data_IF_852189036665
#
_entry.id   IF_852189036665
#
_cell.length_a   1.000
_cell.length_b   1.000
_cell.length_c   1.000
_cell.angle_alpha   90.00
_cell.angle_beta   90.00
_cell.angle_gamma   90.00
#
_symmetry.space_group_name_H-M   'P 1'
#
loop_
_entity.id
_entity.type
_entity.pdbx_description
1 polymer ?
#
# COMPACT_ATOMS: atom_id res chain seq x y z
N UNK A 1 -38.63 50.45 8.61
CA UNK A 1 -37.95 49.65 8.92
C UNK A 1 -37.92 48.07 8.28
N UNK A 2 -37.14 48.20 7.27
CA UNK A 2 -37.19 46.88 6.05
C UNK A 2 -36.20 45.90 6.70
N UNK A 3 -36.40 44.96 7.19
CA UNK A 3 -35.47 43.72 7.93
C UNK A 3 -34.87 42.95 6.60
N UNK A 4 -33.43 42.97 6.27
CA UNK A 4 -33.14 41.74 5.33
C UNK A 4 -32.68 40.92 5.72
N UNK A 5 -32.86 39.59 5.10
CA UNK A 5 -32.83 38.62 5.96
C UNK A 5 -31.40 37.74 5.05
N UNK A 6 -30.37 38.35 5.73
CA UNK A 6 -29.29 37.17 4.82
C UNK A 6 -29.26 35.80 4.93
N UNK A 7 -29.70 35.24 3.73
CA UNK A 7 -29.61 34.09 3.34
C UNK A 7 -27.96 33.93 2.84
N UNK A 8 -27.04 32.66 4.72
CA UNK A 8 -26.36 32.05 4.45
C UNK A 8 -26.14 30.88 3.56
N UNK A 9 -26.06 31.21 2.18
CA UNK A 9 -25.58 29.56 1.04
C UNK A 9 -24.36 29.10 1.70
N UNK A 10 -24.72 27.76 2.52
CA UNK A 10 -23.79 26.72 3.28
C UNK A 10 -23.42 26.33 1.78
N UNK A 11 -22.06 26.60 0.80
CA UNK A 11 -21.83 25.69 -0.11
C UNK A 11 -21.24 24.45 0.38
N UNK A 12 -21.55 23.53 0.78
CA UNK A 12 -21.35 21.92 1.13
C UNK A 12 -20.63 21.75 -0.67
N UNK A 13 -19.00 21.70 0.22
CA UNK A 13 -18.41 20.85 -0.78
C UNK A 13 -18.74 19.61 -0.78
N UNK A 14 -18.65 19.10 -2.48
CA UNK A 14 -18.34 17.57 -1.83
C UNK A 14 -17.01 16.74 -1.44
N UNK A 15 -17.50 16.37 -0.50
CA UNK A 15 -16.00 15.90 0.31
C UNK A 15 -15.74 14.55 -0.86
N UNK A 16 -14.84 14.68 -1.93
CA UNK A 16 -14.08 14.00 -2.68
C UNK A 16 -13.74 13.05 -1.48
N UNK A 17 -14.69 11.35 -1.42
CA UNK A 17 -14.38 10.36 -1.38
C UNK A 17 -13.60 9.44 -2.08
N UNK A 18 -12.04 9.73 -1.78
CA UNK A 18 -11.41 9.47 -2.93
C UNK A 18 -11.33 7.84 -3.02
N UNK A 19 -12.06 7.48 -3.94
CA UNK A 19 -12.26 5.86 -4.08
C UNK A 19 -10.37 5.52 -3.93
N UNK A 20 -10.35 4.37 -3.31
CA UNK A 20 -8.56 3.91 -3.12
C UNK A 20 -8.41 3.55 -4.49
N UNK A 21 -7.12 3.95 -5.21
CA UNK A 21 -6.33 3.68 -6.47
C UNK A 21 -5.46 2.65 -6.24
N UNK A 22 -5.92 1.38 -6.85
CA UNK A 22 -5.90 0.22 -6.62
C UNK A 22 -4.71 0.10 -7.91
N UNK A 23 -4.96 0.75 -9.18
CA UNK A 23 -4.83 0.78 -10.86
C UNK A 23 -3.33 0.27 -10.84
N UNK A 24 -2.76 0.45 -10.37
CA UNK A 24 -0.71 0.13 -10.54
C UNK A 24 -0.32 -0.23 -9.11
N UNK A 25 0.46 -0.53 -8.58
CA UNK A 25 1.32 -1.46 -7.36
C UNK A 25 2.00 0.02 -6.72
N UNK A 26 2.42 1.14 -7.62
CA UNK A 26 2.72 1.99 -6.92
C UNK A 26 1.76 3.15 -6.17
N UNK A 27 1.02 3.02 -6.73
CA UNK A 27 -0.30 3.43 -5.66
C UNK A 27 -1.03 2.59 -4.81
N UNK A 28 -0.67 1.53 -5.15
CA UNK A 28 -1.21 0.55 -3.96
C UNK A 28 -0.46 1.10 -2.84
N UNK A 29 0.80 0.92 -2.90
CA UNK A 29 2.00 1.13 -1.73
C UNK A 29 2.01 2.37 -1.49
N UNK A 30 1.40 3.41 -2.18
CA UNK A 30 1.41 4.64 -1.54
C UNK A 30 0.05 4.41 -0.32
N UNK A 31 -1.10 4.39 -1.00
CA UNK A 31 -1.95 4.61 -0.13
C UNK A 31 -1.80 3.10 1.12
N UNK A 32 -1.11 2.14 1.05
CA UNK A 32 -0.74 1.23 2.13
C UNK A 32 0.52 2.20 3.39
N UNK A 33 1.17 2.77 2.73
CA UNK A 33 2.19 3.63 3.41
C UNK A 33 1.37 4.82 3.93
N UNK A 34 0.57 5.51 3.44
CA UNK A 34 -0.05 6.06 4.12
C UNK A 34 -1.24 5.85 5.34
N UNK A 35 -1.60 4.76 5.03
CA UNK A 35 -3.07 4.02 6.01
C UNK A 35 -1.92 3.83 7.19
N UNK A 36 -0.57 2.85 6.99
CA UNK A 36 0.51 2.84 8.22
C UNK A 36 0.56 4.26 8.92
N UNK A 37 0.91 5.21 8.33
CA UNK A 37 1.00 6.11 8.70
C UNK A 37 -0.02 7.15 10.00
N UNK A 38 -1.05 7.01 9.00
CA UNK A 38 -2.35 7.32 9.80
C UNK A 38 -3.07 6.25 11.27
N UNK A 39 -2.84 5.03 10.43
CA UNK A 39 -3.33 3.79 11.58
C UNK A 39 -4.33 3.25 11.38
N UNK A 40 -4.97 3.49 9.98
CA UNK A 40 -5.62 3.34 8.92
C UNK A 40 -6.04 1.67 8.60
N UNK A 41 -6.28 0.83 9.58
CA UNK A 41 -6.77 -0.56 9.41
C UNK A 41 -6.93 -0.90 8.30
N UNK A 42 -8.26 -0.29 8.24
CA UNK A 42 -9.46 -1.04 6.96
C UNK A 42 -8.56 -0.63 5.23
N UNK A 43 -8.02 0.95 5.37
CA UNK A 43 -7.20 0.91 4.22
C UNK A 43 -6.28 -0.17 4.40
N UNK A 44 -5.64 0.06 5.21
CA UNK A 44 -4.51 -1.37 5.49
C UNK A 44 -4.71 -2.82 5.12
N UNK A 45 -6.01 -3.20 5.69
CA UNK A 45 -6.91 -4.65 4.75
C UNK A 45 -7.05 -4.78 3.41
N UNK A 46 -7.24 -3.40 2.83
CA UNK A 46 -7.49 -3.71 1.35
C UNK A 46 -6.38 -3.63 0.48
N UNK A 47 -5.32 -3.55 1.11
CA UNK A 47 -4.24 -3.32 0.25
C UNK A 47 -3.90 -4.62 -0.17
N UNK A 48 -4.30 -5.61 0.64
CA UNK A 48 -3.73 -7.09 0.56
C UNK A 48 -4.91 -7.70 -0.23
N UNK A 49 -4.01 -9.14 -0.52
CA UNK A 49 -4.73 -10.28 -0.84
C UNK A 49 -4.25 -11.44 -0.71
N UNK A 50 -5.17 -12.54 0.43
CA UNK A 50 -6.12 -12.43 0.65
C UNK A 50 -6.76 -11.70 1.77
N UNK A 51 -7.31 -10.70 1.91
CA UNK A 51 -7.82 -9.48 2.91
C UNK A 51 -6.92 -10.61 4.41
N UNK A 52 -6.39 -9.34 4.88
CA UNK A 52 -5.41 -9.69 6.14
C UNK A 52 -6.57 -9.55 7.32
N UNK A 53 -6.89 -10.09 7.74
CA UNK A 53 -8.33 -10.45 9.26
C UNK A 53 -7.30 -10.22 10.51
N UNK A 54 -6.09 -10.30 10.57
CA UNK A 54 -5.69 -11.19 11.72
C UNK A 54 -4.37 -10.60 12.36
N UNK A 55 -4.19 -9.63 11.74
CA UNK A 55 -3.01 -8.93 11.56
C UNK A 55 -2.93 -7.65 12.66
N UNK A 56 -2.53 -8.04 14.13
CA UNK A 56 -2.88 -6.55 14.70
C UNK A 56 -1.27 -5.80 14.75
N UNK A 57 -1.67 -4.91 13.61
CA UNK A 57 -1.11 -3.53 13.31
C UNK A 57 -0.49 -2.67 14.87
N UNK A 58 0.49 -2.30 15.22
CA UNK A 58 0.80 -1.67 16.28
C UNK A 58 0.21 -0.03 15.93
N UNK A 59 -0.08 0.85 16.70
CA UNK A 59 -0.20 2.05 16.55
C UNK A 59 0.40 2.59 15.51
N UNK A 60 -0.25 3.81 14.61
CA UNK A 60 0.34 4.98 13.37
C UNK A 60 1.86 4.68 13.68
N UNK A 61 2.41 4.05 12.27
CA UNK A 61 3.57 4.20 12.15
C UNK A 61 4.29 5.04 11.38
N UNK A 62 5.79 5.82 12.57
CA UNK A 62 6.08 7.25 11.98
C UNK A 62 7.14 7.11 11.12
N UNK A 63 6.56 6.25 9.50
CA UNK A 63 7.64 6.66 8.32
C UNK A 63 8.00 8.04 7.81
N UNK A 64 9.42 7.92 8.06
CA UNK A 64 9.69 9.91 7.55
C UNK A 64 9.48 9.78 6.21
N UNK A 65 10.42 8.74 5.44
CA UNK A 65 9.83 8.82 3.89
C UNK A 65 10.22 7.97 3.59
N UNK A 66 10.01 7.09 2.29
CA UNK A 66 10.38 6.27 1.34
C UNK A 66 10.52 6.33 -0.23
N UNK A 67 11.02 5.29 -0.80
CA UNK A 67 11.47 5.42 -2.13
C UNK A 67 11.84 4.05 -2.94
N UNK A 68 11.12 4.07 -4.31
CA UNK A 68 11.12 2.79 -4.62
C UNK A 68 12.63 2.67 -5.04
N UNK A 69 13.58 1.68 -4.76
CA UNK A 69 14.88 1.44 -5.28
C UNK A 69 14.83 1.00 -5.98
N UNK A 70 13.94 -0.14 -6.95
CA UNK A 70 13.72 -1.51 -7.56
C UNK A 70 12.17 -1.56 -7.99
N UNK A 71 12.09 -1.94 -9.20
CA UNK A 71 10.60 -2.81 -9.78
C UNK A 71 11.10 -4.02 -10.44
N UNK A 72 10.79 -4.93 -10.23
CA UNK A 72 11.12 -6.22 -11.00
C UNK A 72 9.57 -7.01 -11.07
N UNK A 73 9.21 -7.38 -12.46
CA UNK A 73 8.18 -7.88 -12.95
C UNK A 73 9.04 -9.59 -13.19
N UNK A 74 7.95 -10.16 -12.50
CA UNK A 74 8.42 -11.71 -12.02
C UNK A 74 8.24 -12.20 -13.42
N UNK A 75 9.62 -12.67 -14.09
CA UNK A 75 9.35 -13.69 -15.27
C UNK A 75 9.62 -15.51 -14.95
N UNK A 76 9.94 -16.33 -15.86
CA UNK A 76 9.56 -17.93 -15.67
C UNK A 76 10.74 -17.69 -14.60
N UNK A 77 12.14 -17.28 -14.16
CA UNK A 77 13.32 -17.38 -13.20
C UNK A 77 12.87 -16.57 -11.80
N UNK A 78 12.09 -15.65 -11.87
CA UNK A 78 11.97 -15.41 -10.14
C UNK A 78 10.57 -15.84 -9.60
N UNK A 79 9.60 -16.52 -10.69
CA UNK A 79 8.69 -17.25 -10.05
C UNK A 79 9.04 -18.61 -9.65
N UNK A 80 10.43 -19.44 -10.68
CA UNK A 80 10.85 -20.85 -9.80
C UNK A 80 11.88 -20.41 -8.84
N UNK A 81 12.56 -19.07 -8.75
CA UNK A 81 13.36 -18.92 -7.36
C UNK A 81 12.49 -19.00 -6.01
N UNK A 82 11.56 -18.25 -6.06
CA UNK A 82 10.44 -17.83 -5.30
C UNK A 82 9.42 -19.24 -4.91
N UNK A 83 9.07 -19.85 -6.14
CA UNK A 83 8.55 -21.30 -5.43
C UNK A 83 8.97 -22.56 -5.22
N UNK A 84 10.35 -22.39 -5.53
CA UNK A 84 11.26 -23.48 -5.01
C UNK A 84 11.64 -23.35 -3.39
N UNK A 85 11.77 -21.94 -2.83
CA UNK A 85 12.03 -21.48 -1.83
C UNK A 85 10.61 -21.86 -0.56
N UNK A 86 9.54 -23.06 -1.54
CA UNK A 86 8.10 -22.70 -0.69
C UNK A 86 7.39 -21.60 0.09
N UNK A 87 7.66 -20.58 -0.63
CA UNK A 87 7.18 -19.54 -0.06
C UNK A 87 5.81 -19.30 -0.49
N UNK A 88 5.17 -19.18 0.93
CA UNK A 88 3.22 -19.20 0.45
C UNK A 88 2.93 -17.66 -0.05
N UNK A 89 1.87 -16.88 -0.26
CA UNK A 89 1.22 -17.58 -1.74
C UNK A 89 2.58 -17.93 -2.56
N UNK A 90 2.34 -18.63 -3.86
CA UNK A 90 3.36 -18.95 -4.80
C UNK A 90 3.39 -17.67 -5.76
N UNK A 91 4.25 -17.33 -6.14
CA UNK A 91 4.43 -16.29 -7.02
C UNK A 91 3.99 -16.96 -8.49
N UNK A 92 3.90 -15.68 -9.47
CA UNK A 92 2.94 -16.09 -10.89
C UNK A 92 3.84 -15.16 -11.84
N UNK A 93 3.66 -15.52 -13.58
CA UNK A 93 4.51 -14.66 -13.99
C UNK A 93 3.43 -12.83 -14.18
N UNK A 94 4.12 -12.23 -14.23
CA UNK A 94 3.78 -10.70 -14.33
C UNK A 94 3.61 -10.12 -13.01
N UNK A 95 3.71 -11.41 -11.55
CA UNK A 95 4.04 -10.67 -10.13
C UNK A 95 4.59 -8.71 -10.28
N UNK A 96 4.55 -8.04 -9.51
CA UNK A 96 5.73 -7.13 -9.49
C UNK A 96 6.29 -7.28 -8.00
N UNK A 97 7.62 -7.45 -7.77
CA UNK A 97 7.87 -7.07 -6.37
C UNK A 97 8.64 -5.53 -6.90
N UNK A 98 8.16 -4.65 -5.76
CA UNK A 98 8.83 -3.53 -4.93
C UNK A 98 9.70 -3.29 -4.25
N UNK A 99 11.46 -2.94 -3.93
CA UNK A 99 11.75 -2.76 -3.34
C UNK A 99 12.07 -1.56 -3.42
N UNK A 100 11.63 -1.47 -1.70
CA UNK A 100 11.85 0.27 -1.32
C UNK A 100 12.53 0.53 0.01
N UNK A 101 13.29 1.35 0.19
CA UNK A 101 13.67 2.16 1.31
C UNK A 101 12.82 2.94 1.96
N UNK A 102 12.69 2.51 3.22
CA UNK A 102 11.90 3.10 4.36
C UNK A 102 12.61 3.77 5.37
N UNK A 103 12.86 4.52 5.54
CA UNK A 103 12.96 5.90 6.83
C UNK A 103 11.71 5.88 7.50
N UNK A 104 12.17 5.67 8.93
CA UNK A 104 11.03 5.28 10.09
C UNK A 104 11.77 5.08 11.21
N UNK A 105 11.81 5.99 12.41
CA UNK A 105 12.26 6.19 13.61
C UNK A 105 13.87 6.63 13.49
N UNK A 106 13.98 7.38 12.62
CA UNK A 106 15.43 8.08 12.11
C UNK A 106 16.18 6.78 11.56
N UNK A 107 15.70 5.72 11.14
CA UNK A 107 16.73 4.57 10.40
C UNK A 107 15.76 4.18 9.43
N UNK A 108 17.06 3.75 8.35
CA UNK A 108 16.53 3.14 7.24
C UNK A 108 16.78 1.58 7.58
N UNK A 109 15.28 0.91 6.36
CA UNK A 109 15.03 -0.36 6.02
C UNK A 109 15.24 -0.79 4.59
N UNK A 110 15.49 -1.65 4.42
CA UNK A 110 14.70 -2.33 2.96
C UNK A 110 14.10 -3.37 3.29
N UNK A 111 12.55 -2.88 2.44
CA UNK A 111 11.71 -3.58 1.91
C UNK A 111 11.18 -4.56 1.04
N UNK A 112 10.86 -5.21 0.23
CA UNK A 112 10.03 -5.46 -0.60
C UNK A 112 8.70 -6.35 -0.31
N UNK A 113 7.88 -5.82 -1.92
CA UNK A 113 6.24 -6.07 -1.20
C UNK A 113 6.01 -6.00 -3.05
N UNK A 114 5.56 -7.56 -2.74
CA UNK A 114 5.22 -8.45 -4.05
C UNK A 114 3.70 -8.30 -4.00
N UNK A 115 3.25 -7.49 -5.30
CA UNK A 115 2.09 -7.39 -5.67
C UNK A 115 1.50 -8.59 -7.12
N UNK A 116 0.10 -8.57 -7.16
CA UNK A 116 -0.49 -8.80 -8.06
C UNK A 116 -1.47 -8.43 -8.28
N UNK A 117 -2.10 -8.47 -9.72
CA UNK A 117 -2.98 -7.94 -10.07
C UNK A 117 -4.18 -8.70 -10.24
N UNK A 118 -5.14 -8.69 -9.16
CA UNK A 118 -6.22 -9.17 -9.22
C UNK A 118 -7.38 -8.55 -9.48
N UNK A 119 -8.45 -9.13 -10.55
CA UNK A 119 -9.65 -8.61 -11.03
C UNK A 119 -9.37 -6.57 -11.35
N UNK A 120 -8.24 -6.99 -11.56
CA UNK A 120 -7.74 -5.50 -12.08
C UNK A 120 -7.14 -4.35 -11.26
N UNK A 121 -7.28 -4.67 -10.02
CA UNK A 121 -6.28 -4.35 -8.51
C UNK A 121 -5.26 -4.76 -8.69
N UNK A 122 -4.17 -4.04 -8.19
CA UNK A 122 -3.11 -4.44 -7.85
C UNK A 122 -3.37 -4.52 -6.38
N UNK A 123 -2.73 -5.88 -5.66
CA UNK A 123 -2.93 -5.91 -4.21
C UNK A 123 -1.74 -6.47 -3.66
N UNK A 124 -1.37 -6.26 -2.33
CA UNK A 124 0.00 -6.85 -1.87
C UNK A 124 -0.58 -8.41 -1.82
N UNK A 125 0.44 -9.68 -1.95
CA UNK A 125 0.22 -10.89 -1.55
C UNK A 125 1.53 -11.13 -0.46
N UNK A 126 2.51 -10.44 -0.82
CA UNK A 126 2.91 -10.97 0.57
C UNK A 126 4.39 -9.51 0.59
N UNK A 127 5.01 -9.42 1.76
CA UNK A 127 6.17 -8.20 1.91
C UNK A 127 6.91 -9.00 3.33
N UNK A 128 8.34 -8.35 2.83
CA UNK A 128 9.70 -9.10 3.51
C UNK A 128 10.30 -7.48 4.09
N UNK A 129 11.04 -7.56 5.33
CA UNK A 129 12.21 -6.71 5.48
C UNK A 129 13.35 -7.51 5.36
N UNK A 130 14.00 -7.40 5.05
CA UNK A 130 15.62 -7.80 4.38
C UNK A 130 17.36 -7.44 4.51
N UNK A 131 16.83 -6.06 5.05
CA UNK A 131 18.09 -5.54 5.56
C UNK A 131 18.11 -4.06 5.94
N UNK A 132 18.85 -3.40 6.60
CA UNK A 132 19.08 -2.30 7.04
C UNK A 132 20.44 -1.76 5.24
N UNK A 133 19.76 -1.14 4.67
CA UNK A 133 20.88 -0.53 3.35
C UNK A 133 22.15 -0.11 4.13
#
# INVERSE_FOLDING_TARGET
MRAFYIIIAVFLLPINIYAQDFSIPETTLEIYINALKQGDKNTIYNCFHPVLNEFQLPKPIPIEAYEIQKKIIYSQKEVSDWNTQGILPPAKLGDIDLQVEQKSYGKKWMYSYLFRNINGKWKIISHAAWDQP
#
